data_IF_383275739128
#
_entry.id   IF_383275739128
#
_cell.length_a   1.000
_cell.length_b   1.000
_cell.length_c   1.000
_cell.angle_alpha   90.00
_cell.angle_beta   90.00
_cell.angle_gamma   90.00
#
_symmetry.space_group_name_H-M   'P 1'
#
loop_
_entity.id
_entity.type
_entity.pdbx_description
1 polymer ?
#
# COMPACT_ATOMS: atom_id res chain seq x y z
N UNK A 1 -45.18 -21.57 -32.62
CA UNK A 1 -44.15 -20.66 -32.94
C UNK A 1 -44.27 -19.84 -31.98
N UNK A 2 -42.96 -19.84 -31.25
CA UNK A 2 -43.05 -19.10 -30.47
C UNK A 2 -41.11 -19.28 -29.98
N UNK A 3 -40.58 -17.91 -30.34
CA UNK A 3 -39.17 -17.79 -30.46
C UNK A 3 -39.11 -17.03 -28.76
N UNK A 4 -38.18 -17.77 -28.18
CA UNK A 4 -37.14 -17.03 -27.50
C UNK A 4 -36.03 -16.36 -27.71
N UNK A 5 -36.57 -15.05 -27.38
CA UNK A 5 -34.97 -13.63 -27.37
C UNK A 5 -34.26 -13.84 -26.26
N UNK A 6 -33.24 -14.45 -26.35
CA UNK A 6 -32.05 -14.43 -25.14
C UNK A 6 -31.24 -13.37 -25.20
N UNK A 7 -31.25 -12.30 -24.56
CA UNK A 7 -30.74 -11.21 -24.75
C UNK A 7 -29.06 -11.59 -24.25
N UNK A 8 -28.46 -11.83 -24.35
CA UNK A 8 -26.83 -11.42 -23.83
C UNK A 8 -26.30 -10.42 -23.41
N UNK A 9 -26.30 -9.79 -22.50
CA UNK A 9 -25.52 -8.51 -22.55
C UNK A 9 -24.11 -8.53 -22.51
N UNK A 10 -23.35 -8.25 -23.13
CA UNK A 10 -22.36 -8.46 -23.46
C UNK A 10 -21.63 -7.27 -22.55
N UNK A 11 -21.06 -7.41 -21.33
CA UNK A 11 -20.21 -6.43 -20.05
C UNK A 11 -18.95 -6.24 -20.83
N UNK A 12 -19.09 -4.79 -21.72
CA UNK A 12 -17.79 -4.67 -22.19
C UNK A 12 -17.01 -4.21 -21.04
N UNK A 13 -16.00 -4.79 -20.25
CA UNK A 13 -14.53 -4.95 -19.24
C UNK A 13 -13.76 -3.80 -20.00
N UNK A 14 -14.27 -2.54 -19.75
CA UNK A 14 -13.31 -1.73 -20.29
C UNK A 14 -12.43 -1.51 -19.49
N UNK A 15 -10.78 -2.20 -19.85
CA UNK A 15 -9.63 -2.25 -19.40
C UNK A 15 -9.41 -0.70 -19.55
N UNK A 16 -9.72 0.37 -18.41
CA UNK A 16 -9.37 1.62 -17.94
C UNK A 16 -7.62 1.53 -18.46
N UNK A 17 -7.19 1.84 -19.35
CA UNK A 17 -5.74 2.65 -19.06
C UNK A 17 -5.62 3.50 -18.12
N UNK A 18 -4.96 3.29 -16.58
CA UNK A 18 -5.71 3.35 -15.20
C UNK A 18 -4.54 4.84 -14.91
N UNK A 19 -4.84 5.85 -15.90
CA UNK A 19 -3.99 7.08 -16.17
C UNK A 19 -4.62 8.14 -15.39
N UNK A 20 -3.88 8.98 -14.59
CA UNK A 20 -4.39 10.40 -13.93
C UNK A 20 -5.54 10.58 -14.34
N UNK A 21 -6.63 11.41 -13.59
CA UNK A 21 -7.75 12.04 -13.76
C UNK A 21 -9.14 11.14 -13.89
N UNK A 22 -9.05 9.26 -13.92
CA UNK A 22 -9.92 8.69 -14.19
C UNK A 22 -10.63 8.12 -12.58
N UNK A 23 -11.94 8.13 -13.18
CA UNK A 23 -12.56 7.61 -11.41
C UNK A 23 -12.32 6.48 -11.27
N UNK A 24 -12.16 6.37 -10.24
CA UNK A 24 -11.51 5.28 -8.97
C UNK A 24 -12.23 5.14 -7.60
N UNK A 25 -12.43 3.64 -6.86
CA UNK A 25 -12.54 3.51 -5.85
C UNK A 25 -11.42 3.06 -4.61
N UNK A 26 -11.34 3.28 -3.41
CA UNK A 26 -10.47 2.59 -2.60
C UNK A 26 -11.11 1.50 -2.40
N UNK A 27 -12.38 0.89 -2.45
CA UNK A 27 -12.90 -0.27 -2.26
C UNK A 27 -12.25 -1.62 -3.17
N UNK A 28 -11.71 -1.38 -4.20
CA UNK A 28 -11.06 -2.17 -4.82
C UNK A 28 -9.40 -2.29 -4.69
N UNK A 29 -8.73 -1.44 -3.74
CA UNK A 29 -7.55 -2.14 -3.02
C UNK A 29 -7.12 -2.74 -2.48
N UNK A 30 -6.43 -3.55 -2.51
CA UNK A 30 -6.00 -5.10 -2.40
C UNK A 30 -4.32 -5.43 -2.67
N UNK A 31 -3.71 -6.16 -1.64
CA UNK A 31 -2.53 -6.75 -2.04
C UNK A 31 -3.27 -8.60 -2.93
N UNK A 32 -2.28 -8.72 -3.52
CA UNK A 32 -2.44 -9.57 -4.90
C UNK A 32 -1.79 -11.22 -3.49
N UNK A 33 -2.79 -11.75 -3.36
CA UNK A 33 -2.70 -12.61 -2.52
C UNK A 33 -1.08 -13.82 -2.62
N UNK A 34 -0.90 -13.80 -4.07
CA UNK A 34 0.36 -14.75 -4.56
C UNK A 34 1.59 -13.47 -3.78
N UNK A 35 1.94 -12.46 -4.56
CA UNK A 35 2.71 -11.40 -4.41
C UNK A 35 2.97 -10.74 -3.56
N UNK A 36 1.80 -11.02 -2.88
CA UNK A 36 1.62 -9.29 -1.96
C UNK A 36 2.18 -7.81 -2.16
N UNK A 37 1.81 -7.61 -3.39
CA UNK A 37 2.22 -6.87 -4.84
C UNK A 37 0.41 -5.86 -4.62
N UNK A 38 0.74 -4.64 -3.62
CA UNK A 38 -0.73 -3.47 -3.69
C UNK A 38 -1.05 -3.55 -5.68
N UNK A 39 -2.58 -3.76 -5.62
CA UNK A 39 -2.75 -2.90 -7.00
C UNK A 39 -4.19 -2.35 -6.47
N UNK A 40 -4.67 -1.49 -6.83
CA UNK A 40 -5.82 -0.61 -6.88
C UNK A 40 -6.43 -0.08 -8.50
N UNK A 41 -7.71 0.38 -8.86
CA UNK A 41 -8.09 0.85 -10.02
C UNK A 41 -6.80 1.93 -10.59
N UNK A 42 -5.94 2.58 -9.92
CA UNK A 42 -5.09 3.27 -10.66
C UNK A 42 -3.40 2.37 -11.15
N UNK A 43 -2.81 3.45 -11.87
CA UNK A 43 -1.64 2.98 -12.12
C UNK A 43 -0.67 3.13 -10.96
N UNK A 44 0.43 2.34 -11.20
CA UNK A 44 1.88 2.32 -10.13
C UNK A 44 1.99 3.48 -10.09
N UNK A 45 1.70 4.84 -10.35
CA UNK A 45 2.45 6.41 -10.12
C UNK A 45 1.31 7.17 -9.78
N UNK A 46 0.16 6.21 -9.88
CA UNK A 46 -1.20 7.46 -9.15
C UNK A 46 -2.24 6.85 -8.10
N UNK A 47 -2.75 7.40 -7.13
CA UNK A 47 -3.48 6.91 -6.48
C UNK A 47 -4.89 7.18 -6.21
N UNK A 48 -5.64 6.59 -6.01
CA UNK A 48 -7.21 7.14 -5.86
C UNK A 48 -7.88 8.26 -4.48
N UNK A 49 -7.98 9.39 -5.03
CA UNK A 49 -8.31 10.49 -3.74
C UNK A 49 -9.84 10.64 -3.39
N UNK A 50 -9.77 9.31 -3.28
CA UNK A 50 -11.54 9.29 -2.85
C UNK A 50 -11.31 9.24 -1.39
N UNK A 51 -12.17 10.20 -0.66
CA UNK A 51 -12.49 11.23 0.77
C UNK A 51 -13.57 10.41 1.14
N UNK A 52 -13.71 8.92 1.78
CA UNK A 52 -15.19 8.68 2.44
C UNK A 52 -15.74 8.36 2.05
N UNK A 53 -16.10 7.76 0.99
CA UNK A 53 -16.78 6.64 -0.08
C UNK A 53 -17.46 7.83 -1.23
N UNK A 54 -16.21 8.23 -1.36
CA UNK A 54 -17.35 9.29 -2.41
C UNK A 54 -16.13 8.60 -4.12
N UNK A 55 -16.73 9.22 -4.88
CA UNK A 55 -16.35 9.34 -6.17
C UNK A 55 -14.71 9.95 -6.32
N UNK A 56 -14.17 9.17 -6.26
CA UNK A 56 -12.52 9.67 -6.19
C UNK A 56 -12.12 9.50 -7.74
N UNK A 57 -10.63 10.28 -7.76
CA UNK A 57 -10.26 10.10 -9.06
C UNK A 57 -8.36 9.59 -9.00
N UNK A 58 -7.78 9.05 -10.14
CA UNK A 58 -6.73 9.06 -9.69
C UNK A 58 -5.34 10.16 -9.61
N UNK A 59 -5.35 10.28 -9.42
CA UNK A 59 -4.14 11.62 -8.95
C UNK A 59 -2.48 10.90 -8.40
N UNK A 60 -1.80 11.63 -9.15
CA UNK A 60 -0.53 11.79 -9.25
C UNK A 60 0.26 11.58 -8.12
N UNK A 61 0.68 10.21 -7.56
CA UNK A 61 1.38 10.18 -5.91
C UNK A 61 2.45 11.24 -5.56
N UNK A 62 2.21 11.22 -4.36
CA UNK A 62 2.48 12.32 -3.48
C UNK A 62 4.09 12.33 -2.64
N UNK A 63 4.02 10.61 -2.88
CA UNK A 63 5.18 9.89 -2.35
C UNK A 63 5.94 8.54 -2.69
N UNK A 64 6.89 8.49 -2.87
CA UNK A 64 7.41 7.19 -2.62
C UNK A 64 8.14 6.51 -1.37
N UNK A 65 7.77 5.43 -1.31
CA UNK A 65 8.71 4.16 -0.60
C UNK A 65 9.95 4.13 -0.60
N UNK A 66 9.83 3.67 -1.94
CA UNK A 66 11.22 2.73 -3.07
C UNK A 66 12.18 3.99 -3.57
N UNK A 67 13.60 3.90 -3.19
CA UNK A 67 14.57 4.95 -3.57
C UNK A 67 15.01 4.69 -5.33
N UNK A 68 14.81 3.59 -5.81
CA UNK A 68 14.61 3.32 -6.95
C UNK A 68 13.51 2.64 -7.77
N UNK A 69 12.46 3.90 -8.16
CA UNK A 69 10.79 3.65 -8.29
C UNK A 69 11.10 3.66 -10.34
N UNK A 70 10.42 1.72 -10.55
CA UNK A 70 10.24 1.38 -11.79
C UNK A 70 9.01 1.86 -11.78
N UNK A 71 8.82 2.40 -13.39
CA UNK A 71 7.59 2.81 -13.48
C UNK A 71 7.69 4.59 -13.86
N UNK A 72 8.17 5.23 -13.66
CA UNK A 72 8.51 6.74 -13.91
C UNK A 72 8.79 6.96 -14.81
N UNK A 73 8.95 6.17 -15.92
CA UNK A 73 9.89 6.88 -16.85
C UNK A 73 9.70 8.39 -17.59
N UNK A 74 8.49 8.77 -17.78
CA UNK A 74 8.43 9.65 -18.32
C UNK A 74 7.19 10.97 -17.44
N UNK A 75 7.32 10.56 -15.75
CA UNK A 75 6.83 11.04 -15.03
C UNK A 75 7.64 11.82 -13.85
N UNK A 76 7.25 12.77 -13.20
CA UNK A 76 8.00 13.33 -12.15
C UNK A 76 7.73 12.24 -11.19
N UNK A 77 9.08 11.94 -10.39
CA UNK A 77 9.32 10.82 -9.48
C UNK A 77 8.85 11.93 -8.55
N UNK A 78 7.91 11.36 -7.18
CA UNK A 78 7.43 11.80 -6.58
C UNK A 78 8.78 11.47 -5.08
N UNK A 79 8.92 12.72 -4.19
CA UNK A 79 9.87 12.66 -3.05
C UNK A 79 9.81 11.16 -2.13
N UNK A 80 11.04 11.42 -1.25
CA UNK A 80 10.73 10.53 -0.81
C UNK A 80 10.15 10.55 0.74
N UNK A 81 9.70 9.99 1.88
CA UNK A 81 9.51 10.87 3.35
C UNK A 81 10.26 11.12 3.97
N UNK A 82 10.35 12.38 4.41
CA UNK A 82 11.27 13.10 5.46
C UNK A 82 11.66 11.50 6.66
N UNK A 83 12.49 11.65 7.43
CA UNK A 83 12.65 10.74 8.53
C UNK A 83 11.46 10.95 9.72
N UNK A 84 11.17 9.47 10.48
CA UNK A 84 9.99 10.20 11.24
C UNK A 84 8.90 9.69 10.09
N UNK A 85 8.59 9.75 9.11
CA UNK A 85 7.05 8.93 7.93
C UNK A 85 7.42 8.63 7.23
N UNK A 86 6.45 7.50 7.09
CA UNK A 86 6.19 7.09 5.77
C UNK A 86 5.00 7.24 4.89
N UNK A 87 5.67 6.32 3.54
CA UNK A 87 4.74 6.82 2.38
C UNK A 87 4.09 5.55 2.82
N UNK A 88 2.52 5.73 2.41
CA UNK A 88 1.41 4.75 2.48
C UNK A 88 1.60 4.04 0.97
N UNK A 89 1.05 2.63 1.13
CA UNK A 89 1.08 1.56 -0.36
C UNK A 89 0.66 2.33 -1.42
N UNK A 90 -0.59 3.02 -1.64
CA UNK A 90 -1.29 3.94 -2.27
C UNK A 90 -0.15 4.84 -2.69
N UNK A 91 0.61 5.79 -2.23
CA UNK A 91 1.65 6.64 -2.38
C UNK A 91 0.46 8.04 -2.11
N UNK A 92 0.13 8.10 -0.93
CA UNK A 92 -0.89 9.63 -1.08
C UNK A 92 -0.59 10.49 -0.12
N UNK A 93 0.81 10.46 -0.13
CA UNK A 93 1.63 11.13 0.81
C UNK A 93 2.28 10.80 2.35
N UNK A 94 2.90 12.21 2.64
CA UNK A 94 3.37 11.33 3.76
C UNK A 94 2.94 11.25 5.23
N UNK A 95 2.92 10.09 5.79
CA UNK A 95 2.65 10.15 7.10
C UNK A 95 3.43 9.64 8.58
N UNK A 96 3.08 10.23 9.94
CA UNK A 96 3.82 10.10 10.73
C UNK A 96 3.51 8.70 11.37
N UNK A 97 4.80 8.00 12.07
CA UNK A 97 5.00 6.50 12.05
C UNK A 97 3.75 6.53 13.22
N UNK A 98 2.95 4.66 12.92
CA UNK A 98 2.35 3.95 13.20
C UNK A 98 2.51 3.99 14.55
N UNK A 99 1.38 4.11 15.61
CA UNK A 99 1.88 3.85 17.09
C UNK A 99 2.06 2.29 17.54
N UNK A 100 2.06 1.87 17.95
CA UNK A 100 2.31 0.34 18.45
C UNK A 100 0.54 -0.17 18.87
N UNK A 101 -0.17 -1.26 18.47
CA UNK A 101 -1.02 -1.12 18.78
C UNK A 101 -2.41 -0.82 17.32
N UNK A 102 -2.01 0.14 16.68
CA UNK A 102 -2.85 0.99 15.76
C UNK A 102 -2.28 -0.16 14.56
N UNK A 103 -3.74 0.16 13.22
CA UNK A 103 -3.59 -0.38 12.06
C UNK A 103 -1.92 0.06 11.02
N UNK A 104 -1.66 -1.02 10.20
CA UNK A 104 -0.55 -1.34 9.59
C UNK A 104 -0.87 -1.73 8.13
N UNK A 105 0.07 -1.48 6.95
CA UNK A 105 -0.49 -2.08 5.88
C UNK A 105 0.54 -3.31 6.14
N UNK A 106 0.32 -4.17 5.54
CA UNK A 106 0.81 -5.67 5.76
C UNK A 106 2.34 -5.76 5.14
N UNK A 107 3.32 -5.70 5.84
CA UNK A 107 4.77 -6.07 5.72
C UNK A 107 5.38 -5.07 5.55
N UNK A 108 4.68 -4.22 6.17
CA UNK A 108 5.40 -2.77 5.76
C UNK A 108 5.95 -2.14 7.55
N UNK A 109 7.39 -2.94 8.07
CA UNK A 109 7.82 -2.59 9.16
C UNK A 109 7.75 -1.09 9.21
N UNK A 110 8.08 -0.59 8.17
CA UNK A 110 8.87 1.14 8.34
C UNK A 110 7.59 2.10 8.86
N UNK A 111 6.56 1.91 8.80
CA UNK A 111 5.42 2.29 8.87
C UNK A 111 5.27 2.57 10.89
N UNK A 112 5.96 1.04 11.44
CA UNK A 112 5.81 1.84 12.77
C UNK A 112 6.64 2.14 13.65
N UNK A 113 5.94 3.03 14.31
CA UNK A 113 6.87 4.01 15.14
C UNK A 113 7.98 3.29 16.59
N UNK A 114 9.34 3.19 16.54
CA UNK A 114 10.57 2.47 16.95
C UNK A 114 9.96 3.04 18.62
N UNK A 115 10.75 1.80 19.44
CA UNK A 115 10.50 2.09 21.25
C UNK A 115 11.37 2.85 21.63
N UNK A 116 11.60 3.68 22.86
CA UNK A 116 12.81 3.91 23.08
C UNK A 116 13.88 3.59 23.09
N UNK A 117 14.14 2.51 23.37
CA UNK A 117 15.45 1.47 23.33
C UNK A 117 15.35 0.26 21.94
N UNK A 118 15.00 1.11 21.03
CA UNK A 118 14.73 0.27 19.57
C UNK A 118 16.21 -0.38 19.42
N UNK A 119 17.16 0.12 19.64
CA UNK A 119 18.98 -0.20 20.10
C UNK A 119 18.60 -1.49 20.12
N UNK A 120 18.01 -2.19 21.30
CA UNK A 120 18.04 -3.66 22.09
C UNK A 120 17.64 -4.27 21.01
N UNK A 121 16.42 -4.21 20.41
CA UNK A 121 15.58 -4.97 19.72
C UNK A 121 15.85 -5.18 18.15
N UNK A 122 16.38 -3.67 17.49
CA UNK A 122 16.72 -3.88 16.20
C UNK A 122 18.02 -5.09 15.73
N UNK A 123 17.38 -5.81 14.50
CA UNK A 123 18.05 -7.15 13.96
C UNK A 123 18.18 -6.90 12.67
N UNK A 124 19.23 -7.95 12.17
CA UNK A 124 19.06 -7.62 10.81
C UNK A 124 17.11 -8.03 10.01
N UNK A 125 16.18 -8.77 10.66
CA UNK A 125 15.01 -8.85 10.78
C UNK A 125 14.21 -7.78 10.63
N UNK A 126 14.54 -6.70 11.60
CA UNK A 126 13.81 -5.56 11.76
C UNK A 126 14.78 -4.51 11.46
N UNK A 127 14.44 -2.86 11.22
CA UNK A 127 15.47 -2.18 10.97
C UNK A 127 15.07 -1.20 12.45
N UNK A 128 14.13 -1.00 13.70
CA UNK A 128 14.20 -0.18 14.33
C UNK A 128 12.88 -0.63 15.67
N UNK A 129 13.48 -1.99 15.57
CA UNK A 129 12.41 -2.61 16.69
C UNK A 129 10.95 -2.87 16.87
N UNK A 130 10.48 -2.22 15.64
CA UNK A 130 9.32 -2.54 15.58
C UNK A 130 8.90 -3.38 14.10
N UNK A 131 7.69 -3.74 13.89
CA UNK A 131 6.89 -4.64 12.61
C UNK A 131 5.66 -4.50 12.66
N UNK A 132 5.30 -4.73 11.30
CA UNK A 132 4.01 -4.48 11.09
C UNK A 132 3.59 -6.33 11.03
N UNK A 133 2.75 -6.86 11.80
CA UNK A 133 2.54 -8.14 11.99
C UNK A 133 1.05 -8.22 12.46
N UNK A 134 0.16 -9.36 11.50
CA UNK A 134 -1.03 -9.26 11.72
C UNK A 134 -2.08 -7.40 11.39
N UNK A 135 -1.21 -6.91 10.67
CA UNK A 135 -1.89 -5.83 9.96
C UNK A 135 -1.90 -4.77 11.60
N UNK A 136 -1.05 -5.06 12.22
CA UNK A 136 -0.88 -4.14 13.52
C UNK A 136 0.18 -3.98 14.04
N UNK A 137 0.84 -2.65 14.16
CA UNK A 137 2.33 -2.33 14.77
C UNK A 137 2.28 -2.88 16.05
N UNK A 138 3.46 -4.03 16.04
CA UNK A 138 4.50 -4.42 17.60
C UNK A 138 5.56 -4.24 17.35
N UNK A 139 5.98 -4.27 19.21
CA UNK A 139 7.63 -4.24 19.21
C UNK A 139 7.70 -5.77 18.75
N UNK A 140 8.84 -5.71 18.26
CA UNK A 140 9.95 -7.46 17.98
C UNK A 140 10.31 -7.42 19.94
N UNK A 141 9.98 -8.91 20.77
CA UNK A 141 10.04 -9.19 21.52
C UNK A 141 11.33 -10.60 20.99
N UNK A 142 12.29 -10.16 21.94
CA UNK A 142 13.25 -11.23 22.10
C UNK A 142 13.23 -12.52 22.06
N UNK A 143 11.95 -13.22 22.45
CA UNK A 143 11.56 -14.52 21.90
C UNK A 143 10.76 -14.98 20.59
N UNK A 144 10.56 -13.62 20.07
CA UNK A 144 9.53 -13.53 18.36
C UNK A 144 10.86 -13.92 17.57
N UNK A 145 11.88 -14.43 17.22
CA UNK A 145 12.26 -14.86 16.48
C UNK A 145 11.91 -15.95 16.17
N UNK A 146 11.07 -15.54 15.46
CA UNK A 146 10.31 -17.16 14.63
C UNK A 146 11.34 -17.56 13.82
N UNK A 147 11.70 -18.80 14.02
CA UNK A 147 12.02 -20.08 13.59
C UNK A 147 13.11 -19.79 12.43
N UNK A 148 14.56 -19.97 12.68
CA UNK A 148 15.76 -19.47 12.04
C UNK A 148 16.71 -21.10 12.23
N UNK A 149 16.07 -22.39 12.97
CA UNK A 149 16.20 -24.00 13.26
C UNK A 149 15.80 -24.85 11.82
N UNK A 150 15.80 -24.46 10.87
CA UNK A 150 16.13 -25.82 10.30
C UNK A 150 17.51 -25.77 9.10
#
# INVERSE_FOLDING_TARGET
>A
MGTLALLLALTLSASANSTPGIACTTMNDRLDAATGKFTSDCDDASFCSEVGGANGTCQPRQCRRDEFPFGFANATVPPLCPRGSYCPDEGSGCRPLVAVGQPCQVGRDEQCAPPGNWQDLASGLNANGSVCLNSACTYVRRSLSWLGDH
#
